data_IF_776708638744
#
_entry.id   IF_776708638744
#
_cell.length_a   1.000
_cell.length_b   1.000
_cell.length_c   1.000
_cell.angle_alpha   90.00
_cell.angle_beta   90.00
_cell.angle_gamma   90.00
#
_symmetry.space_group_name_H-M   'P 1'
#
loop_
_entity.id
_entity.type
_entity.pdbx_description
1 polymer ?
#
# COMPACT_ATOMS: atom_id res chain seq x y z
N UNK A 1 -18.06 19.11 -18.24
CA UNK A 1 -18.13 18.77 -16.70
C UNK A 1 -16.40 18.40 -16.39
N UNK A 2 -15.89 20.09 -15.74
CA UNK A 2 -14.72 19.59 -14.88
C UNK A 2 -14.61 18.69 -13.99
N UNK A 3 -13.56 18.01 -14.33
CA UNK A 3 -13.22 16.61 -13.30
C UNK A 3 -12.07 17.34 -12.56
N UNK A 4 -12.49 18.45 -11.62
CA UNK A 4 -11.15 18.96 -10.65
C UNK A 4 -10.87 17.77 -9.66
N UNK A 5 -9.75 17.38 -9.59
CA UNK A 5 -9.25 16.59 -9.06
C UNK A 5 -8.64 17.11 -7.46
N UNK A 6 -9.42 16.73 -6.49
CA UNK A 6 -9.58 17.51 -4.89
C UNK A 6 -7.93 17.01 -4.74
N UNK A 7 -7.04 17.70 -4.55
CA UNK A 7 -5.57 17.53 -3.66
C UNK A 7 -5.97 17.47 -2.36
N UNK A 8 -7.13 17.53 -2.00
CA UNK A 8 -7.17 17.08 -0.21
C UNK A 8 -7.66 15.77 -0.32
N UNK A 9 -8.76 15.26 -1.19
CA UNK A 9 -9.05 14.04 -1.10
C UNK A 9 -8.01 12.91 -1.65
N UNK A 10 -7.46 13.46 -2.51
CA UNK A 10 -6.38 12.73 -2.62
C UNK A 10 -5.01 12.81 -1.43
N UNK A 11 -4.63 13.37 -0.71
CA UNK A 11 -3.99 13.49 0.59
C UNK A 11 -4.60 12.63 1.56
N UNK A 12 -6.06 12.13 1.75
CA UNK A 12 -6.72 11.80 2.78
C UNK A 12 -7.23 10.19 1.89
N UNK A 13 -6.64 10.04 0.99
CA UNK A 13 -6.71 8.38 0.28
C UNK A 13 -5.43 7.76 0.88
N UNK A 14 -4.39 9.01 0.17
CA UNK A 14 -2.90 8.34 0.54
C UNK A 14 -2.61 8.04 2.23
N UNK A 15 -3.26 8.66 2.92
CA UNK A 15 -3.01 8.35 4.50
C UNK A 15 -3.71 7.54 4.39
N UNK A 16 -5.19 6.64 3.77
CA UNK A 16 -5.85 5.47 4.51
C UNK A 16 -5.07 4.43 3.93
N UNK A 17 -4.08 4.54 2.65
CA UNK A 17 -3.18 3.97 2.05
C UNK A 17 -1.90 2.85 2.76
N UNK A 18 -1.59 4.41 3.76
CA UNK A 18 -0.42 3.88 4.43
C UNK A 18 -0.76 3.13 5.83
N UNK A 19 -1.94 3.68 6.14
CA UNK A 19 -2.82 2.88 7.21
C UNK A 19 -3.09 1.09 7.06
N UNK A 20 -3.35 1.13 5.77
CA UNK A 20 -3.23 -0.28 5.52
C UNK A 20 -1.83 -0.90 5.17
N UNK A 21 -1.12 -0.36 4.21
CA UNK A 21 0.22 -0.88 4.57
C UNK A 21 0.30 -0.99 5.84
N UNK A 22 0.75 -0.47 7.03
CA UNK A 22 1.16 -0.84 8.57
C UNK A 22 0.31 -1.82 9.09
N UNK A 23 -0.69 -1.82 8.88
CA UNK A 23 -1.86 -3.49 8.76
C UNK A 23 -1.77 -3.93 8.72
N UNK A 24 -0.77 -4.22 7.21
CA UNK A 24 -0.56 -5.69 6.18
C UNK A 24 1.20 -5.79 7.31
N UNK A 25 1.93 -4.43 7.56
CA UNK A 25 3.43 -5.54 7.69
C UNK A 25 3.21 -6.16 9.08
N UNK A 26 2.12 -5.47 10.09
CA UNK A 26 2.10 -5.86 11.36
C UNK A 26 1.72 -7.57 11.06
N UNK A 27 0.78 -8.09 10.56
CA UNK A 27 0.21 -8.99 10.56
C UNK A 27 1.44 -9.85 9.50
N UNK A 28 1.81 -9.71 8.60
CA UNK A 28 2.96 -10.35 8.00
C UNK A 28 4.19 -10.79 9.74
N UNK A 29 4.49 -9.37 9.84
CA UNK A 29 5.37 -9.58 11.24
C UNK A 29 4.74 -10.29 12.23
N UNK A 30 3.83 -10.33 12.53
CA UNK A 30 2.86 -11.45 13.97
C UNK A 30 3.00 -12.91 12.63
N UNK A 31 2.60 -13.13 11.92
CA UNK A 31 2.55 -14.81 11.18
C UNK A 31 4.20 -14.92 11.19
N UNK A 32 5.36 -14.60 11.01
CA UNK A 32 6.48 -14.73 10.95
C UNK A 32 7.03 -14.91 12.76
N UNK A 33 6.38 -14.37 13.75
CA UNK A 33 6.93 -14.70 15.30
C UNK A 33 5.79 -15.95 15.23
N UNK A 34 4.78 -16.24 15.01
CA UNK A 34 3.92 -17.64 15.31
C UNK A 34 4.60 -18.93 14.49
N UNK A 35 4.99 -18.75 13.55
CA UNK A 35 5.89 -19.78 13.06
C UNK A 35 7.05 -20.95 13.50
N UNK A 36 6.57 -21.59 14.47
CA UNK A 36 7.39 -22.28 15.06
C UNK A 36 7.01 -23.71 14.63
N UNK A 37 8.22 -24.51 13.92
CA UNK A 37 8.17 -25.34 13.15
C UNK A 37 8.26 -26.64 13.93
N UNK A 38 8.56 -26.42 15.50
CA UNK A 38 8.64 -27.38 16.10
C UNK A 38 7.31 -27.91 17.07
N UNK A 39 6.09 -26.81 17.01
CA UNK A 39 4.60 -26.86 17.39
C UNK A 39 3.78 -27.62 16.58
N UNK A 40 4.22 -27.64 15.51
CA UNK A 40 3.49 -28.78 14.47
C UNK A 40 4.22 -29.86 14.21
N UNK A 41 5.16 -29.86 14.84
CA UNK A 41 6.08 -31.73 14.93
C UNK A 41 5.10 -32.47 15.89
N UNK A 42 4.53 -31.63 16.95
CA UNK A 42 3.99 -32.12 17.82
C UNK A 42 2.47 -32.87 17.53
N UNK A 43 1.81 -32.29 16.59
CA UNK A 43 0.78 -32.78 16.03
C UNK A 43 0.79 -33.91 15.31
N UNK A 44 1.74 -34.19 14.99
CA UNK A 44 2.42 -35.52 14.08
C UNK A 44 2.63 -34.98 12.27
N UNK A 45 3.40 -35.72 11.63
CA UNK A 45 4.35 -35.40 10.43
C UNK A 45 3.27 -35.01 9.55
N UNK A 46 2.09 -35.81 9.03
CA UNK A 46 1.57 -35.02 7.80
C UNK A 46 0.51 -33.69 8.25
N UNK A 47 0.31 -33.41 9.32
CA UNK A 47 -0.93 -32.45 9.62
C UNK A 47 0.80 -31.16 9.46
N UNK A 48 1.58 -31.64 10.20
CA UNK A 48 3.27 -30.42 10.28
C UNK A 48 3.25 -30.49 8.63
N UNK A 49 3.26 -31.04 8.07
CA UNK A 49 3.59 -30.98 6.15
C UNK A 49 2.75 -29.86 5.91
N UNK A 50 1.58 -29.84 5.88
CA UNK A 50 0.16 -29.45 5.64
C UNK A 50 0.42 -27.59 6.48
N UNK A 51 0.47 -27.67 8.13
CA UNK A 51 -0.03 -26.55 8.58
C UNK A 51 1.06 -25.20 8.20
N UNK A 52 2.59 -26.35 7.65
CA UNK A 52 3.56 -25.26 7.46
C UNK A 52 3.25 -24.64 5.75
N UNK A 53 2.69 -25.50 4.65
CA UNK A 53 2.82 -25.40 3.42
C UNK A 53 1.15 -23.98 3.61
N UNK A 54 0.46 -24.04 4.42
CA UNK A 54 -0.53 -23.04 4.35
C UNK A 54 -0.07 -22.04 4.94
N UNK A 55 1.05 -22.01 5.83
CA UNK A 55 1.31 -20.46 6.80
C UNK A 55 2.86 -20.14 5.63
N UNK A 56 3.63 -20.76 4.72
CA UNK A 56 4.28 -20.25 3.59
C UNK A 56 3.16 -19.75 2.36
N UNK A 57 2.25 -20.26 2.21
CA UNK A 57 1.14 -19.88 1.07
C UNK A 57 0.47 -18.74 1.73
N UNK A 58 0.34 -18.59 3.21
CA UNK A 58 -0.29 -17.23 3.52
C UNK A 58 0.69 -15.87 4.16
N UNK A 59 1.85 -16.40 3.82
CA UNK A 59 3.04 -15.37 4.25
C UNK A 59 3.76 -14.58 3.19
N UNK A 60 3.48 -15.53 1.64
CA UNK A 60 3.43 -15.42 0.70
C UNK A 60 2.76 -13.83 0.30
N UNK A 61 1.35 -14.46 0.17
CA UNK A 61 0.35 -13.82 -0.23
C UNK A 61 0.03 -12.21 0.63
N UNK A 62 0.64 -12.62 1.95
CA UNK A 62 0.93 -11.14 2.53
C UNK A 62 1.83 -10.83 2.29
N UNK A 63 2.99 -10.80 1.70
CA UNK A 63 4.02 -10.15 1.05
C UNK A 63 3.40 -8.98 -0.28
N UNK A 64 3.10 -10.15 -0.89
CA UNK A 64 2.52 -9.62 -2.38
C UNK A 64 1.33 -8.59 -2.11
N UNK A 65 0.58 -8.55 -1.45
CA UNK A 65 -0.59 -7.24 -0.83
C UNK A 65 0.55 -6.25 -0.29
N UNK A 66 1.47 -6.68 0.69
CA UNK A 66 2.68 -5.47 1.52
C UNK A 66 2.92 -4.84 -0.22
N UNK A 67 3.75 -5.13 -0.55
CA UNK A 67 4.35 -4.71 -1.86
C UNK A 67 3.21 -3.73 -2.95
N UNK A 68 2.12 -4.68 -3.28
CA UNK A 68 1.10 -4.00 -3.89
C UNK A 68 0.46 -2.70 -2.98
N UNK A 69 0.86 -2.60 -2.19
CA UNK A 69 -0.22 -1.68 -1.06
C UNK A 69 0.89 -0.51 -1.12
N UNK A 70 2.56 -0.21 -1.17
CA UNK A 70 3.67 0.33 -1.28
C UNK A 70 3.40 0.88 -2.77
N UNK A 71 3.44 0.11 -3.80
CA UNK A 71 3.70 0.29 -5.19
C UNK A 71 2.24 1.39 -5.33
N UNK A 72 0.87 0.75 -4.76
CA UNK A 72 -0.40 1.92 -5.07
C UNK A 72 -0.18 3.44 -4.62
N UNK A 73 0.35 3.22 -2.80
CA UNK A 73 0.89 4.16 -2.71
C UNK A 73 1.53 5.36 -3.30
N UNK A 74 2.65 4.40 -3.48
CA UNK A 74 3.84 5.25 -4.73
C UNK A 74 3.60 6.34 -5.49
N UNK A 75 2.58 5.34 -6.38
CA UNK A 75 1.76 5.36 -7.95
C UNK A 75 0.57 6.78 -7.40
N UNK A 76 0.17 6.34 -6.32
CA UNK A 76 -0.77 8.12 -6.11
C UNK A 76 -0.20 9.41 -5.98
N UNK A 77 0.68 9.13 -5.16
CA UNK A 77 1.68 9.88 -4.21
C UNK A 77 2.25 10.86 -5.91
N UNK A 78 2.66 10.06 -7.04
CA UNK A 78 3.38 10.58 -8.12
C UNK A 78 2.42 10.86 -8.57
N UNK A 79 0.86 10.85 -8.99
CA UNK A 79 -0.46 11.21 -9.36
C UNK A 79 -0.22 12.27 -8.93
N UNK A 80 -0.98 12.97 -7.06
CA UNK A 80 -0.70 14.18 -7.06
C UNK A 80 0.04 14.64 -6.98
N UNK A 81 1.12 14.96 -7.29
CA UNK A 81 2.58 15.66 -7.95
C UNK A 81 2.26 15.89 -8.94
N UNK A 82 1.87 15.33 -9.67
CA UNK A 82 1.41 15.81 -10.79
C UNK A 82 0.39 16.48 -11.19
N UNK A 83 -0.37 16.44 -10.68
CA UNK A 83 -2.09 17.31 -10.75
C UNK A 83 -1.32 19.03 -10.05
N UNK A 84 -0.55 18.46 -8.72
CA UNK A 84 -0.25 19.64 -8.17
C UNK A 84 0.58 20.66 -9.10
N UNK A 85 1.47 20.23 -9.57
CA UNK A 85 2.40 20.80 -10.85
C UNK A 85 1.38 21.28 -12.11
N UNK A 86 0.56 20.45 -12.55
CA UNK A 86 -0.37 20.74 -13.69
C UNK A 86 -1.20 21.91 -12.88
N UNK A 87 -1.64 21.96 -12.22
CA UNK A 87 -2.54 23.32 -11.93
C UNK A 87 -1.63 24.38 -11.47
N UNK A 88 -0.14 24.14 -10.40
CA UNK A 88 0.85 25.68 -10.64
C UNK A 88 0.84 26.13 -11.87
N UNK A 89 1.05 25.20 -13.12
CA UNK A 89 1.47 25.58 -13.99
C UNK A 89 0.47 26.40 -14.91
N UNK A 90 -0.44 25.88 -14.53
CA UNK A 90 -2.10 26.79 -15.10
C UNK A 90 -1.79 27.86 -14.68
N UNK A 91 -2.04 28.19 -13.01
CA UNK A 91 -2.32 29.44 -12.45
C UNK A 91 -0.97 30.41 -12.84
N UNK A 92 0.46 29.89 -13.20
CA UNK A 92 1.27 31.25 -13.49
C UNK A 92 1.00 31.51 -14.79
N UNK A 93 0.36 30.51 -15.69
CA UNK A 93 0.23 30.79 -17.21
C UNK A 93 -1.08 32.58 -17.24
N UNK A 94 -2.05 31.98 -16.57
CA UNK A 94 -3.33 32.60 -16.35
C UNK A 94 -2.41 34.49 -15.30
N UNK A 95 -1.72 34.01 -14.43
CA UNK A 95 -1.54 35.21 -13.54
C UNK A 95 -0.56 36.18 -14.40
N UNK A 96 0.52 35.58 -15.70
CA UNK A 96 1.63 36.05 -16.44
C UNK A 96 0.76 36.92 -17.86
N UNK A 97 -0.58 36.69 -17.92
CA UNK A 97 -1.56 37.25 -18.98
C UNK A 97 -2.56 38.55 -18.50
N UNK A 98 -2.54 38.55 -17.22
CA UNK A 98 -2.80 39.33 -16.31
C UNK A 98 -2.31 40.50 -16.20
N UNK A 99 -0.97 40.71 -16.41
CA UNK A 99 -0.44 42.14 -16.14
C UNK A 99 0.53 42.31 -17.75
N UNK A 100 -0.32 41.87 -18.80
CA UNK A 100 -0.18 42.72 -20.08
C UNK A 100 -1.51 43.40 -20.63
#
# INVERSE_FOLDING_TARGET
>A
MNYRIDLVEMQAHAMKLNNVDEQVNRALSAGQAVTNLDAFGKLGFPLAAICTAAQNTALDTMRQASDAAVDHVKRFDEWRRHVEEHEQAQSDIFDGMHDQ
#
